data_IF_513927446799
#
_entry.id   IF_513927446799
#
_cell.length_a   1.000
_cell.length_b   1.000
_cell.length_c   1.000
_cell.angle_alpha   90.00
_cell.angle_beta   90.00
_cell.angle_gamma   90.00
#
_symmetry.space_group_name_H-M   'P 1'
#
loop_
_entity.id
_entity.type
_entity.pdbx_description
1 polymer ?
#
# COMPACT_ATOMS: atom_id res chain seq x y z
N UNK A 1 15.47 -6.60 5.58
CA UNK A 1 14.83 -8.07 5.93
C UNK A 1 13.58 -7.97 5.49
N UNK A 2 12.98 -9.54 5.80
CA UNK A 2 12.12 -9.99 5.20
C UNK A 2 11.10 -10.79 6.29
N UNK A 3 9.87 -10.92 6.40
CA UNK A 3 9.43 -11.84 7.03
C UNK A 3 7.68 -12.04 7.05
N UNK A 4 7.69 -13.07 6.39
CA UNK A 4 6.26 -14.09 5.88
C UNK A 4 6.05 -14.72 7.37
N UNK A 5 4.81 -14.77 7.63
CA UNK A 5 4.10 -15.33 8.96
C UNK A 5 2.85 -15.63 8.40
N UNK A 6 1.99 -16.90 9.06
CA UNK A 6 0.64 -17.12 8.90
C UNK A 6 0.35 -17.21 11.01
N UNK A 7 -0.05 -16.34 11.03
CA UNK A 7 -0.50 -15.50 12.72
C UNK A 7 -2.26 -15.86 12.97
N UNK A 8 -2.19 -15.97 14.19
CA UNK A 8 -3.32 -16.15 14.46
C UNK A 8 -4.60 -17.23 14.83
N UNK A 9 -5.59 -17.96 15.41
CA UNK A 9 -6.42 -19.08 14.92
C UNK A 9 -6.80 -18.81 13.38
N UNK A 10 -7.08 -18.11 12.59
CA UNK A 10 -7.62 -18.15 11.56
C UNK A 10 -6.60 -18.27 10.20
N UNK A 11 -5.81 -18.22 10.83
CA UNK A 11 -4.32 -18.67 10.04
C UNK A 11 -3.92 -17.37 8.63
N UNK A 12 -4.24 -15.99 9.46
CA UNK A 12 -3.85 -15.05 8.54
C UNK A 12 -2.64 -15.07 7.81
N UNK A 13 -2.01 -14.73 6.67
CA UNK A 13 -0.81 -14.40 6.16
C UNK A 13 -0.33 -12.81 6.20
N UNK A 14 0.58 -12.37 7.25
CA UNK A 14 1.03 -11.19 7.44
C UNK A 14 2.68 -11.66 6.10
N UNK A 15 2.56 -10.10 5.91
CA UNK A 15 4.13 -9.91 5.11
C UNK A 15 4.84 -8.74 5.20
N UNK A 16 5.97 -8.54 5.60
CA UNK A 16 6.83 -7.35 6.29
C UNK A 16 8.07 -7.72 5.49
N UNK A 17 8.48 -6.29 4.66
CA UNK A 17 9.72 -6.05 4.03
C UNK A 17 10.23 -4.55 4.91
N UNK A 18 11.52 -4.54 5.15
CA UNK A 18 11.93 -3.55 5.90
C UNK A 18 13.21 -2.80 5.16
N UNK A 19 14.05 -2.32 4.68
CA UNK A 19 15.08 -1.34 4.54
C UNK A 19 15.59 -0.83 5.47
N UNK A 20 16.10 -0.18 5.54
CA UNK A 20 17.22 1.10 6.44
C UNK A 20 16.52 2.49 6.40
N UNK A 21 15.91 2.15 5.63
CA UNK A 21 15.02 3.24 4.89
C UNK A 21 13.52 3.64 5.20
N UNK A 22 12.78 2.37 5.09
CA UNK A 22 11.33 2.08 5.31
C UNK A 22 11.10 0.59 5.99
N UNK A 23 9.50 0.52 5.91
CA UNK A 23 9.41 -0.27 6.22
C UNK A 23 7.63 -0.79 5.66
N UNK A 24 7.58 -1.83 4.61
CA UNK A 24 6.22 -1.93 4.14
C UNK A 24 5.49 -3.66 4.36
N UNK A 25 4.25 -3.58 4.95
CA UNK A 25 4.08 -4.61 5.92
C UNK A 25 2.23 -4.49 5.27
N UNK A 26 1.86 -5.62 5.02
CA UNK A 26 0.24 -6.36 4.39
C UNK A 26 0.01 -7.27 5.26
N UNK A 27 -1.46 -8.13 4.72
CA UNK A 27 -1.91 -8.75 5.03
C UNK A 27 -2.45 -9.71 3.61
N UNK A 28 -1.26 -10.67 3.02
CA UNK A 28 -1.97 -11.19 1.52
C UNK A 28 -3.19 -11.71 1.74
N UNK A 29 -3.99 -10.97 0.87
CA UNK A 29 -5.72 -11.91 0.48
C UNK A 29 -6.65 -12.62 1.46
N UNK A 30 -6.46 -11.22 2.23
CA UNK A 30 -7.32 -11.63 3.74
C UNK A 30 -8.63 -10.84 3.59
N UNK A 31 -9.51 -12.28 3.20
CA UNK A 31 -10.66 -11.84 2.68
C UNK A 31 -11.33 -10.48 1.77
N UNK A 32 -10.84 -10.96 0.65
CA UNK A 32 -11.24 -10.12 -0.34
C UNK A 32 -12.50 -9.86 -0.65
N UNK A 33 -12.51 -7.83 -0.74
CA UNK A 33 -14.06 -8.12 -1.10
C UNK A 33 -15.33 -8.26 0.17
N UNK A 34 -14.67 -8.75 1.01
CA UNK A 34 -16.11 -8.84 2.08
C UNK A 34 -15.94 -7.48 3.28
N UNK A 35 -16.91 -7.65 3.46
CA UNK A 35 -17.06 -5.91 4.60
C UNK A 35 -16.85 -6.48 5.22
N UNK A 36 -15.58 -6.17 6.20
CA UNK A 36 -14.68 -5.64 6.99
C UNK A 36 -14.99 -4.97 8.47
N UNK A 37 -14.21 -4.54 9.30
CA UNK A 37 -14.70 -4.14 11.04
C UNK A 37 -13.22 -3.50 10.56
N UNK A 38 -12.51 -3.45 11.92
CA UNK A 38 -11.57 -2.76 12.65
C UNK A 38 -9.93 -3.23 12.35
N UNK A 39 -9.96 -3.73 10.75
CA UNK A 39 -8.48 -4.49 10.60
C UNK A 39 -7.53 -3.25 10.10
N UNK A 40 -6.79 -3.54 10.08
CA UNK A 40 -5.27 -2.64 9.65
C UNK A 40 -4.45 -3.72 8.52
N UNK A 41 -4.99 -3.58 7.41
CA UNK A 41 -4.67 -4.23 6.79
C UNK A 41 -2.97 -4.34 5.52
N UNK A 42 -2.56 -2.90 5.63
CA UNK A 42 -1.69 -2.18 5.04
C UNK A 42 -0.96 -1.24 5.58
N UNK A 43 0.27 -1.09 5.39
CA UNK A 43 0.96 0.39 6.37
C UNK A 43 2.12 0.21 5.67
N UNK A 44 3.10 1.59 5.32
CA UNK A 44 4.47 1.75 5.03
C UNK A 44 4.61 3.01 6.27
N UNK A 45 5.92 2.42 6.97
CA UNK A 45 6.65 3.29 7.82
C UNK A 45 7.89 3.71 6.66
N UNK A 46 8.13 5.20 7.04
CA UNK A 46 9.27 5.15 6.08
C UNK A 46 10.15 6.86 6.99
N UNK A 47 11.24 7.28 6.69
CA UNK A 47 12.08 8.18 7.13
C UNK A 47 12.69 7.70 8.37
N UNK A 48 13.70 8.59 8.65
CA UNK A 48 14.29 8.36 10.48
C UNK A 48 13.56 8.12 11.38
N UNK A 49 13.83 7.17 12.27
CA UNK A 49 12.88 6.49 12.87
C UNK A 49 11.54 6.56 12.88
N UNK A 50 11.02 5.79 11.84
CA UNK A 50 10.31 5.64 11.03
C UNK A 50 8.52 7.17 11.55
N UNK A 51 9.21 8.57 11.09
CA UNK A 51 8.50 9.41 11.76
C UNK A 51 7.25 9.81 10.38
N UNK A 52 7.16 8.92 9.29
CA UNK A 52 6.31 9.04 7.84
C UNK A 52 5.78 7.64 8.91
N UNK A 53 4.18 7.70 8.92
CA UNK A 53 2.98 6.72 8.02
C UNK A 53 2.36 6.87 7.52
N UNK A 54 2.03 5.77 6.33
CA UNK A 54 1.62 5.97 5.83
C UNK A 54 0.26 4.92 5.18
N UNK A 55 -0.95 4.46 4.85
CA UNK A 55 -2.07 3.65 5.00
C UNK A 55 -2.66 4.09 4.22
N UNK A 56 -3.63 2.88 3.73
CA UNK A 56 -4.67 3.03 2.88
C UNK A 56 -5.77 2.39 3.13
N UNK A 57 -6.66 2.23 3.57
CA UNK A 57 -8.34 1.59 3.77
C UNK A 57 -9.30 2.79 2.57
N UNK A 58 -10.42 1.48 3.21
CA UNK A 58 -11.70 1.80 2.66
C UNK A 58 -12.69 2.22 3.52
N UNK A 59 -12.91 3.77 4.07
CA UNK A 59 -13.99 4.39 5.18
C UNK A 59 -15.12 3.17 5.48
N UNK A 60 -15.10 2.83 6.89
CA UNK A 60 -16.59 2.18 6.83
C UNK A 60 -17.95 3.09 7.29
N UNK A 61 -17.49 5.04 7.51
CA UNK A 61 -18.49 5.70 7.35
C UNK A 61 -18.08 7.25 7.28
N UNK A 62 -18.37 8.10 6.20
CA UNK A 62 -18.16 9.54 6.17
C UNK A 62 -17.59 10.14 7.51
N UNK A 63 -18.36 9.93 8.34
CA UNK A 63 -18.03 10.59 9.68
C UNK A 63 -16.74 10.33 10.13
N UNK A 64 -15.77 11.74 10.32
CA UNK A 64 -14.38 11.37 10.90
C UNK A 64 -15.05 11.27 12.66
N UNK A 65 -15.48 11.42 13.31
CA UNK A 65 -15.74 11.30 15.01
C UNK A 65 -16.85 10.44 14.96
N UNK A 66 -17.41 9.36 13.88
CA UNK A 66 -18.55 8.82 14.05
C UNK A 66 -18.27 7.53 14.98
N UNK A 67 -18.99 6.31 14.78
CA UNK A 67 -19.12 5.25 16.15
C UNK A 67 -19.57 3.91 15.48
N UNK A 68 -19.10 4.60 13.99
CA UNK A 68 -19.22 3.23 13.18
C UNK A 68 -18.26 2.09 13.44
N UNK A 69 -18.47 0.31 13.01
CA UNK A 69 -17.10 -0.18 13.29
C UNK A 69 -17.13 -1.49 11.68
N UNK A 70 -16.09 -0.52 10.84
CA UNK A 70 -15.55 0.10 10.47
C UNK A 70 -16.13 1.78 10.78
N UNK A 71 -14.92 2.18 10.93
CA UNK A 71 -14.87 3.77 11.60
C UNK A 71 -14.27 4.83 10.39
N UNK A 72 -14.63 6.01 9.87
CA UNK A 72 -13.54 6.64 8.96
C UNK A 72 -12.44 6.64 8.67
N UNK A 73 -11.42 6.11 9.82
CA UNK A 73 -9.81 5.91 9.74
C UNK A 73 -9.51 4.38 10.14
N UNK A 74 -10.24 3.95 10.84
CA UNK A 74 -10.46 2.11 11.63
C UNK A 74 -11.02 1.42 11.08
N UNK A 75 -10.38 0.80 9.78
CA UNK A 75 -10.81 -0.41 9.51
C UNK A 75 -10.71 -0.31 8.23
N UNK A 76 -12.08 -1.51 7.45
CA UNK A 76 -11.98 -1.20 6.12
C UNK A 76 -13.57 -1.38 5.78
N UNK A 77 -14.59 -0.70 5.14
CA UNK A 77 -16.36 -0.93 4.85
C UNK A 77 -15.54 -2.47 4.04
N UNK A 78 -15.17 -2.20 2.97
CA UNK A 78 -14.60 -3.25 2.34
C UNK A 78 -13.53 -3.52 1.73
N UNK A 79 -12.92 -5.23 2.54
CA UNK A 79 -11.39 -5.13 2.64
C UNK A 79 -11.13 -5.26 1.28
N UNK A 80 -9.83 -5.06 0.61
CA UNK A 80 -9.00 -4.93 -0.35
C UNK A 80 -8.71 -6.57 -0.56
N UNK A 81 -8.52 -6.84 -1.73
CA UNK A 81 -7.11 -7.69 -2.42
C UNK A 81 -5.95 -7.10 -2.09
N UNK A 82 -4.86 -7.77 -1.21
CA UNK A 82 -3.75 -6.89 -0.81
C UNK A 82 -2.80 -8.09 -1.41
N UNK A 83 -1.93 -7.71 -2.35
CA UNK A 83 -0.74 -8.44 -3.04
C UNK A 83 0.91 -7.71 -3.28
N UNK A 84 1.40 -8.26 -2.11
CA UNK A 84 2.66 -7.28 -1.49
C UNK A 84 3.66 -8.61 -2.22
N UNK A 85 4.98 -8.25 -3.11
CA UNK A 85 6.28 -8.48 -3.12
C UNK A 85 7.42 -7.59 -2.92
N UNK A 86 8.11 -8.16 -1.48
CA UNK A 86 8.86 -6.88 -1.33
C UNK A 86 8.86 -5.91 -0.98
N UNK A 87 9.28 -4.79 -1.67
CA UNK A 87 8.91 -2.91 -1.57
C UNK A 87 7.81 -2.91 -2.73
N UNK A 88 7.06 -3.41 -3.42
CA UNK A 88 6.50 -3.27 -4.48
C UNK A 88 4.67 -4.05 -3.47
N UNK A 89 3.53 -3.32 -3.30
CA UNK A 89 2.32 -4.02 -3.22
C UNK A 89 1.58 -3.27 -3.82
N UNK A 90 0.52 -4.05 -4.17
CA UNK A 90 -0.62 -3.82 -5.21
C UNK A 90 -1.80 -4.02 -4.30
N UNK A 91 -3.11 -3.27 -4.12
CA UNK A 91 -4.40 -3.40 -3.50
C UNK A 91 -5.46 -3.25 -4.30
N UNK A 92 -5.96 -3.85 -4.73
CA UNK A 92 -7.30 -3.64 -5.29
C UNK A 92 -8.84 -3.68 -4.17
N UNK A 93 -9.77 -2.77 -4.78
CA UNK A 93 -10.60 -2.97 -4.31
C UNK A 93 -11.67 -2.54 -5.13
N UNK A 94 -12.82 -3.46 -4.88
CA UNK A 94 -13.89 -3.52 -5.29
C UNK A 94 -15.24 -3.36 -4.04
N UNK A 95 -15.80 -2.27 -3.95
CA UNK A 95 -16.35 -1.50 -2.67
C UNK A 95 -17.78 -1.71 -3.20
N UNK A 96 -18.37 -2.76 -2.20
CA UNK A 96 -19.93 -2.95 -2.48
C UNK A 96 -21.30 -1.61 -2.28
N UNK A 97 -21.73 -1.53 -3.43
CA UNK A 97 -22.29 -0.03 -3.70
C UNK A 97 -23.13 -0.17 -2.68
N UNK A 98 -23.53 -1.04 -1.63
CA UNK A 98 -24.50 -0.48 -0.61
C UNK A 98 -23.39 -0.20 0.57
N UNK A 99 -22.39 0.17 0.61
CA UNK A 99 -21.32 0.76 1.33
C UNK A 99 -21.98 2.27 1.82
N UNK A 100 -21.78 3.20 2.51
CA UNK A 100 -21.72 4.65 2.92
C UNK A 100 -20.31 5.21 2.71
N UNK A 101 -19.49 4.83 1.90
CA UNK A 101 -18.36 5.70 1.31
C UNK A 101 -18.02 5.12 0.28
N UNK A 102 -18.08 5.74 -0.86
CA UNK A 102 -17.88 5.18 -2.48
C UNK A 102 -16.77 5.98 -2.70
N UNK A 103 -15.49 5.68 -1.95
CA UNK A 103 -14.18 6.34 -2.07
C UNK A 103 -12.88 5.65 -1.08
N UNK A 104 -11.74 5.50 -1.59
CA UNK A 104 -10.59 4.88 -0.53
C UNK A 104 -10.02 6.14 -0.24
N UNK A 105 -9.10 6.12 0.68
CA UNK A 105 -8.88 7.14 1.20
C UNK A 105 -7.06 6.66 1.58
N UNK A 106 -6.21 7.50 1.69
CA UNK A 106 -5.01 7.43 2.86
C UNK A 106 -4.73 8.26 3.14
N UNK A 107 -3.63 8.14 4.75
CA UNK A 107 -3.06 8.87 5.56
C UNK A 107 -2.13 9.00 5.07
N UNK A 108 -1.88 10.81 5.07
CA UNK A 108 -0.46 10.54 4.67
C UNK A 108 -0.25 12.44 5.35
N UNK A 109 0.40 12.48 6.15
CA UNK A 109 0.89 13.73 7.05
C UNK A 109 1.98 14.26 6.34
N UNK A 110 1.58 15.52 5.29
CA UNK A 110 2.37 16.46 4.30
C UNK A 110 3.40 16.85 5.05
N UNK A 111 3.15 17.66 6.80
CA UNK A 111 4.05 17.66 6.69
C UNK A 111 5.53 17.45 7.58
N UNK A 112 5.42 16.46 7.10
CA UNK A 112 6.57 14.95 7.35
C UNK A 112 7.20 14.82 6.22
N UNK A 113 6.64 14.94 4.84
CA UNK A 113 7.59 14.99 3.84
C UNK A 113 8.74 16.07 3.28
N UNK A 114 9.78 15.61 2.56
CA UNK A 114 10.97 16.68 1.91
C UNK A 114 10.68 17.12 1.56
N UNK A 115 9.90 16.12 0.52
CA UNK A 115 9.26 16.30 -1.11
C UNK A 115 7.96 16.02 -1.25
N UNK A 116 7.55 16.78 -2.22
CA UNK A 116 5.85 15.92 -2.75
C UNK A 116 6.02 15.97 -4.46
N UNK A 117 5.87 15.02 -4.90
CA UNK A 117 5.60 15.16 -6.68
C UNK A 117 4.12 14.73 -6.61
N UNK A 118 2.93 15.23 -7.56
CA UNK A 118 1.97 14.56 -7.89
C UNK A 118 1.47 15.05 -9.61
N UNK A 119 0.44 14.11 -9.96
CA UNK A 119 -0.47 14.05 -10.96
C UNK A 119 -1.66 13.40 -10.83
N UNK A 120 -2.60 13.39 -11.98
CA UNK A 120 -3.74 12.93 -11.64
C UNK A 120 -3.76 11.39 -10.54
N UNK A 121 -3.41 10.58 -11.51
CA UNK A 121 -2.86 9.52 -10.78
C UNK A 121 -1.18 8.67 -10.22
N UNK A 122 -0.66 9.71 -10.07
CA UNK A 122 0.72 9.25 -9.31
C UNK A 122 0.85 10.09 -8.15
N UNK A 123 0.67 9.79 -6.84
CA UNK A 123 1.38 10.00 -5.98
C UNK A 123 2.85 9.90 -4.95
N UNK A 124 3.85 10.97 -5.38
CA UNK A 124 4.98 10.13 -4.78
C UNK A 124 5.78 11.37 -4.17
N UNK A 125 6.32 11.00 -2.80
CA UNK A 125 6.92 11.73 -1.57
C UNK A 125 8.46 11.42 -1.22
N UNK A 126 8.86 12.20 -0.87
CA UNK A 126 10.36 11.78 0.06
C UNK A 126 10.11 11.94 1.57
N UNK A 127 10.48 11.18 2.60
CA UNK A 127 10.57 11.37 4.13
C UNK A 127 12.38 10.53 4.45
N UNK A 128 13.47 11.97 4.62
CA UNK A 128 14.49 11.76 4.82
C UNK A 128 15.32 10.96 3.00
N UNK A 129 15.90 10.11 3.21
CA UNK A 129 16.15 8.97 2.26
C UNK A 129 15.62 7.88 1.85
N UNK A 130 14.38 7.98 2.43
CA UNK A 130 13.24 7.00 1.57
C UNK A 130 12.22 7.92 0.77
N UNK A 131 11.79 6.85 -0.04
CA UNK A 131 10.99 7.26 -0.91
C UNK A 131 9.67 6.83 -1.15
N UNK A 132 8.10 7.20 -2.05
CA UNK A 132 6.98 6.28 -1.71
C UNK A 132 6.33 7.00 -2.79
N UNK A 133 6.50 6.11 -3.99
CA UNK A 133 5.59 6.40 -5.27
C UNK A 133 4.01 5.42 -4.93
N UNK A 134 3.11 6.10 -4.73
CA UNK A 134 1.64 5.42 -4.60
C UNK A 134 1.02 5.83 -6.43
N UNK A 135 0.34 4.86 -6.90
CA UNK A 135 -0.36 4.68 -7.95
C UNK A 135 -1.50 4.72 -7.76
N UNK A 136 -2.41 5.22 -8.19
CA UNK A 136 -4.01 5.20 -8.24
C UNK A 136 -4.70 5.31 -9.24
N UNK A 137 -5.35 3.66 -9.79
CA UNK A 137 -6.32 3.87 -11.21
C UNK A 137 -7.03 4.66 -11.68
N UNK A 138 -7.60 5.70 -10.35
CA UNK A 138 -8.63 6.77 -10.20
C UNK A 138 -7.81 7.85 -9.96
N UNK A 139 -8.15 9.34 -10.42
CA UNK A 139 -7.83 10.38 -10.14
C UNK A 139 -8.09 10.65 -8.83
N UNK A 140 -6.86 11.30 -7.60
CA UNK A 140 -7.25 11.25 -6.59
C UNK A 140 -6.87 13.50 -5.49
N UNK A 141 -7.34 13.60 -5.07
CA UNK A 141 -6.59 14.88 -4.36
C UNK A 141 -6.33 14.85 -2.75
N UNK A 142 -5.84 15.93 -2.88
CA UNK A 142 -5.21 16.25 -1.17
C UNK A 142 -6.01 16.94 -0.83
N UNK A 143 -6.66 16.68 0.79
CA UNK A 143 -7.93 16.90 1.62
C UNK A 143 -6.75 18.65 1.67
N UNK A 144 -7.58 19.92 1.06
CA UNK A 144 -7.43 20.47 1.63
C UNK A 144 -7.92 21.77 2.69
N UNK A 145 -8.95 21.55 3.43
CA UNK A 145 -9.83 21.78 4.40
C UNK A 145 -10.20 20.70 5.60
N UNK A 146 -10.98 21.18 6.77
CA UNK A 146 -11.36 20.31 7.89
C UNK A 146 -10.10 19.36 8.64
N UNK A 147 -10.89 18.76 9.50
CA UNK A 147 -9.72 18.27 10.34
C UNK A 147 -8.76 17.15 9.72
N UNK A 148 -9.26 16.47 8.68
CA UNK A 148 -7.94 16.15 7.83
C UNK A 148 -6.93 16.81 6.82
N UNK A 149 -7.26 18.22 6.79
CA UNK A 149 -6.02 19.26 5.97
C UNK A 149 -4.56 18.50 5.64
N UNK A 150 -4.19 18.12 4.92
CA UNK A 150 -3.17 18.23 4.50
C UNK A 150 -2.77 16.92 5.37
N UNK A 151 -3.38 15.52 5.42
CA UNK A 151 -2.86 14.73 6.23
C UNK A 151 -3.82 13.22 5.41
N UNK A 152 -4.77 13.86 4.44
CA UNK A 152 -5.44 12.73 4.03
C UNK A 152 -5.19 13.11 1.77
N UNK A 153 -5.36 11.78 1.36
CA UNK A 153 -5.69 11.75 0.35
C UNK A 153 -7.28 11.16 0.04
N UNK A 154 -7.61 11.58 -1.13
CA UNK A 154 -8.76 10.88 -1.08
C UNK A 154 -9.91 10.48 -3.05
N UNK A 155 -9.50 9.09 -3.11
CA UNK A 155 -9.63 8.65 -4.18
C UNK A 155 -11.09 8.15 -4.54
N UNK A 156 -12.02 8.84 -5.33
CA UNK A 156 -13.52 8.19 -4.99
C UNK A 156 -14.18 7.43 -6.52
N UNK A 157 -15.37 6.70 -5.93
CA UNK A 157 -15.03 5.39 -6.75
C UNK A 157 -15.10 4.40 -6.02
N UNK A 158 -15.91 3.09 -6.54
CA UNK A 158 -16.28 1.90 -6.13
C UNK A 158 -14.75 0.77 -6.49
N UNK A 159 -14.42 0.82 -7.93
CA UNK A 159 -13.76 -0.50 -7.96
C UNK A 159 -11.86 0.65 -8.24
N UNK A 160 -11.07 0.24 -7.39
CA UNK A 160 -9.39 0.60 -7.62
C UNK A 160 -8.59 -0.92 -7.70
N UNK A 161 -7.76 0.15 -8.49
CA UNK A 161 -6.07 -0.82 -8.31
C UNK A 161 -5.82 1.12 -7.62
N UNK A 162 -4.59 0.37 -6.60
CA UNK A 162 -3.41 0.90 -6.21
C UNK A 162 -1.93 0.49 -5.85
N UNK A 163 -0.84 0.93 -6.52
CA UNK A 163 0.02 0.31 -6.20
C UNK A 163 0.92 1.55 -5.64
N UNK A 164 1.71 0.67 -4.32
CA UNK A 164 3.02 1.08 -3.84
C UNK A 164 4.02 0.63 -3.91
N UNK A 165 4.96 1.43 -3.96
CA UNK A 165 6.06 1.15 -4.35
C UNK A 165 6.94 2.09 -3.40
N UNK A 166 8.05 1.05 -2.05
CA UNK A 166 8.93 1.81 -1.27
C UNK A 166 10.18 1.87 -1.67
N UNK A 167 11.24 2.73 -1.56
CA UNK A 167 12.49 3.05 -2.29
C UNK A 167 13.24 3.31 -0.90
N UNK A 168 14.82 3.44 -1.02
CA UNK A 168 15.76 4.24 -0.64
C UNK A 168 16.30 5.44 -1.24
N UNK A 169 17.24 6.15 -0.94
CA UNK A 169 18.16 6.78 -1.72
C UNK A 169 19.07 5.81 -2.53
N UNK A 170 20.17 4.71 -1.78
CA UNK A 170 20.87 3.80 -1.83
C UNK A 170 20.19 3.04 -2.99
N UNK A 171 19.01 2.85 -3.40
CA UNK A 171 17.92 2.14 -4.62
C UNK A 171 17.91 2.96 -5.79
N UNK A 172 17.56 3.95 -5.32
CA UNK A 172 17.26 4.82 -6.71
C UNK A 172 18.03 6.04 -6.80
N UNK A 173 19.10 6.49 -5.98
CA UNK A 173 20.29 7.60 -6.31
C UNK A 173 19.81 8.70 -5.75
N UNK A 174 18.28 9.31 -6.08
CA UNK A 174 17.49 10.97 -5.92
C UNK A 174 16.41 10.56 -5.94
N UNK A 175 15.76 11.65 -5.37
CA UNK A 175 14.01 11.34 -5.54
C UNK A 175 13.60 12.15 -7.11
N UNK A 176 14.24 12.73 -7.96
CA UNK A 176 14.24 13.09 -9.25
C UNK A 176 13.72 12.12 -9.88
N UNK A 177 15.21 11.23 -9.87
CA UNK A 177 15.16 10.00 -10.80
C UNK A 177 13.95 8.68 -10.28
N UNK A 178 14.21 8.96 -8.84
CA UNK A 178 12.55 7.50 -8.24
C UNK A 178 11.55 8.56 -9.06
N UNK A 179 11.32 9.92 -9.39
CA UNK A 179 9.94 10.13 -10.17
C UNK A 179 9.94 10.06 -11.41
N UNK A 180 10.88 10.00 -12.10
CA UNK A 180 11.41 9.48 -13.11
C UNK A 180 10.74 8.31 -13.49
N UNK A 181 11.55 7.51 -13.30
CA UNK A 181 11.50 5.71 -12.89
C UNK A 181 9.58 5.47 -13.12
N UNK A 182 9.34 5.88 -12.12
CA UNK A 182 7.84 5.44 -11.34
C UNK A 182 6.47 5.86 -12.38
N UNK A 183 6.92 7.40 -13.06
CA UNK A 183 5.95 8.28 -14.06
C UNK A 183 6.40 7.07 -15.18
N UNK A 184 6.90 6.39 -15.94
CA UNK A 184 7.83 6.17 -16.76
C UNK A 184 7.19 4.85 -17.01
N UNK A 185 6.48 3.68 -16.07
CA UNK A 185 5.83 3.12 -15.87
C UNK A 185 5.00 2.71 -16.69
N UNK A 186 4.84 1.59 -17.17
CA UNK A 186 3.11 1.58 -17.58
C UNK A 186 2.26 0.28 -16.69
N UNK A 187 1.43 1.06 -16.05
CA UNK A 187 0.08 0.65 -15.03
C UNK A 187 -0.92 0.45 -15.73
N UNK A 188 -0.90 -1.05 -15.73
CA UNK A 188 -2.15 -1.92 -16.65
C UNK A 188 -3.43 -2.18 -15.43
N UNK A 189 -4.73 -1.95 -15.25
CA UNK A 189 -5.68 -2.20 -14.92
C UNK A 189 -7.05 -2.47 -15.83
N UNK A 190 -6.88 -4.04 -15.92
CA UNK A 190 -8.34 -4.33 -15.94
C UNK A 190 -9.88 -4.45 -14.67
N UNK A 191 -10.50 -3.85 -14.56
CA UNK A 191 -11.48 -2.99 -13.71
C UNK A 191 -12.49 -4.63 -13.55
N UNK A 192 -12.76 -5.32 -14.88
CA UNK A 192 -13.51 -6.20 -14.66
C UNK A 192 -12.88 -7.45 -14.34
N UNK A 193 -12.07 -7.80 -14.43
CA UNK A 193 -11.28 -8.99 -14.11
C UNK A 193 -10.65 -8.72 -12.71
N UNK A 194 -10.40 -7.59 -12.07
CA UNK A 194 -9.87 -7.50 -10.99
C UNK A 194 -8.59 -7.56 -11.45
N UNK A 195 -7.74 -7.45 -12.51
CA UNK A 195 -6.42 -7.67 -12.79
C UNK A 195 -5.59 -6.86 -12.88
N UNK A 196 -4.18 -6.91 -12.34
CA UNK A 196 -3.08 -5.58 -12.49
C UNK A 196 -2.07 -6.46 -13.21
N UNK A 197 -1.21 -5.32 -13.92
CA UNK A 197 0.24 -5.50 -14.82
C UNK A 197 0.94 -4.23 -14.57
N UNK A 198 1.86 -4.08 -14.29
CA UNK A 198 2.90 -3.15 -14.06
C UNK A 198 4.33 -3.85 -14.85
N UNK A 199 5.33 -2.84 -15.16
CA UNK A 199 6.44 -3.85 -15.43
C UNK A 199 7.89 -2.60 -14.46
N UNK A 200 8.38 -3.19 -13.45
CA UNK A 200 8.93 -2.37 -12.01
C UNK A 200 10.51 -2.34 -12.39
N UNK A 201 11.38 -1.19 -12.70
CA UNK A 201 12.45 -1.12 -13.38
C UNK A 201 13.80 -2.08 -12.68
N UNK A 202 13.48 -2.24 -11.18
CA UNK A 202 14.58 -3.45 -10.61
C UNK A 202 13.65 -5.17 -10.09
N UNK A 203 12.36 -5.24 -9.90
CA UNK A 203 11.84 -6.80 -9.69
C UNK A 203 11.36 -7.47 -10.85
N UNK A 204 11.32 -6.21 -12.63
CA UNK A 204 10.71 -6.73 -13.55
C UNK A 204 8.80 -7.10 -13.99
N UNK A 205 8.65 -7.70 -14.23
CA UNK A 205 7.11 -8.04 -14.71
C UNK A 205 6.25 -8.50 -13.52
N UNK A 206 5.68 -7.78 -13.35
CA UNK A 206 4.33 -7.88 -12.03
C UNK A 206 3.49 -8.15 -12.43
N UNK A 207 1.89 -9.33 -12.29
CA UNK A 207 1.37 -9.61 -12.52
C UNK A 207 0.25 -10.05 -11.61
N UNK A 208 -1.05 -9.84 -11.39
CA UNK A 208 -2.03 -9.47 -10.53
C UNK A 208 -3.49 -10.33 -10.87
N UNK A 209 -3.71 -11.36 -10.44
CA UNK A 209 -5.21 -11.91 -11.01
C UNK A 209 -5.57 -12.17 -9.65
N UNK A 210 -6.59 -12.67 -9.56
CA UNK A 210 -8.02 -13.87 -8.93
C UNK A 210 -7.21 -14.40 -8.23
N UNK A 211 -6.69 -14.05 -6.38
CA UNK A 211 -5.86 -14.97 -5.63
C UNK A 211 -3.98 -15.26 -6.12
N UNK A 212 -3.92 -14.46 -7.37
CA UNK A 212 -2.52 -14.79 -7.40
C UNK A 212 -1.36 -13.75 -7.93
N UNK A 213 0.02 -13.24 -7.66
CA UNK A 213 0.47 -13.00 -7.42
C UNK A 213 1.92 -13.43 -8.23
N UNK A 214 2.38 -12.90 -9.51
CA UNK A 214 3.57 -13.52 -10.08
C UNK A 214 4.58 -12.14 -10.57
N UNK A 215 5.57 -12.65 -10.65
CA UNK A 215 6.92 -11.92 -10.80
C UNK A 215 7.83 -12.42 -11.89
N UNK A 216 8.15 -11.52 -13.03
CA UNK A 216 8.77 -12.44 -14.16
C UNK A 216 8.21 -13.56 -14.55
N UNK A 217 6.72 -14.21 -14.67
CA UNK A 217 5.93 -14.65 -15.09
C UNK A 217 6.14 -16.51 -13.75
N UNK A 218 7.16 -15.76 -12.89
CA UNK A 218 6.69 -16.89 -11.85
C UNK A 218 6.13 -16.85 -10.12
N UNK A 219 5.39 -17.70 -10.32
CA UNK A 219 4.07 -17.44 -8.67
C UNK A 219 4.97 -17.14 -7.85
N UNK A 220 4.07 -16.47 -7.26
CA UNK A 220 4.91 -16.01 -5.73
C UNK A 220 3.83 -16.82 -4.80
N UNK A 221 4.62 -17.77 -3.51
CA UNK A 221 3.47 -18.52 -3.03
C UNK A 221 3.21 -17.65 -1.69
N UNK A 222 2.01 -17.95 -1.25
CA UNK A 222 1.64 -17.38 -0.21
C UNK A 222 1.31 -18.44 1.21
N UNK A 223 2.22 -19.90 0.73
CA UNK A 223 2.23 -21.19 1.76
C UNK A 223 2.94 -20.35 2.95
N UNK A 224 2.45 -19.33 4.04
CA UNK A 224 3.56 -18.62 5.01
C UNK A 224 3.85 -20.16 6.37
N UNK A 225 5.05 -19.63 6.67
CA UNK A 225 5.01 -20.35 8.13
C UNK A 225 4.37 -19.72 9.41
N UNK A 226 3.83 -20.93 10.17
CA UNK A 226 3.69 -20.60 11.56
C UNK A 226 4.36 -19.50 12.35
N UNK A 227 5.73 -20.25 12.00
CA UNK A 227 6.71 -19.82 13.02
C UNK A 227 8.10 -19.31 12.34
N UNK A 228 8.48 -18.03 12.30
CA UNK A 228 9.67 -17.68 11.88
C UNK A 228 10.84 -17.61 12.69
N UNK A 229 11.98 -18.46 12.53
CA UNK A 229 12.84 -18.56 13.44
C UNK A 229 13.68 -17.15 13.00
N UNK A 230 13.67 -16.17 13.83
CA UNK A 230 14.54 -14.51 13.13
C UNK A 230 15.59 -14.88 13.44
N UNK A 231 16.67 -14.73 12.34
CA UNK A 231 18.14 -15.60 12.38
C UNK A 231 18.72 -13.97 13.15
N UNK A 232 18.87 -13.35 13.93
CA UNK A 232 19.76 -12.60 14.53
C UNK A 232 21.44 -12.12 13.60
N UNK A 233 21.40 -11.93 12.46
CA UNK A 233 22.11 -11.91 11.63
C UNK A 233 23.20 -10.05 12.48
N UNK A 234 24.39 -10.47 13.02
CA UNK A 234 25.34 -9.34 13.31
C UNK A 234 25.47 -8.31 12.16
N UNK A 235 24.84 -7.38 12.44
CA UNK A 235 24.98 -6.19 10.76
C UNK A 235 26.42 -5.60 10.92
N UNK A 236 27.21 -5.73 9.88
CA UNK A 236 28.47 -4.79 10.34
C UNK A 236 27.92 -4.07 8.97
N UNK A 237 28.39 -2.97 9.56
CA UNK A 237 28.09 -1.65 8.65
C UNK A 237 29.62 -1.94 8.15
N UNK A 238 28.90 -1.33 6.44
CA UNK A 238 30.44 -1.28 5.37
C UNK A 238 30.50 0.01 5.49
#
# INVERSE_FOLDING_TARGET
MEISLKQGIRGVNTYLFRSPYYQIGCVQQYRPFEHGHQQHLFNVAAGEHAQLQYFINHPGEPAFSGQNRPSYWAGNGTMPAIYQYRNLAVLIFNIDEEELVHAIHAYLPLERLNALHQSAHHLLFSCDDAYVSTYFSEPFSITESGANRKREVISKGLVHAVVVRCAGKSEFGSFAQFITDQTSQAYVFDREKFAFTCTDSRWGLLEVTSGQLMVNRQQISFDYPKTVAIQTGEFEHA
#
